data_IF_705226079432
#
_entry.id   IF_705226079432
#
_cell.length_a   1.000
_cell.length_b   1.000
_cell.length_c   1.000
_cell.angle_alpha   90.00
_cell.angle_beta   90.00
_cell.angle_gamma   90.00
#
_symmetry.space_group_name_H-M   'P 1'
#
loop_
_entity.id
_entity.type
_entity.pdbx_description
1 polymer ?
#
# COMPACT_ATOMS: atom_id res chain seq x y z
N UNK A 1 -10.97 -14.12 19.35
CA UNK A 1 -9.48 -13.89 19.06
C UNK A 1 -8.00 -14.15 19.61
N UNK A 2 -6.93 -14.67 18.54
CA UNK A 2 -5.81 -14.43 19.37
C UNK A 2 -5.30 -13.04 19.06
N UNK A 3 -4.31 -12.60 20.25
CA UNK A 3 -3.78 -11.34 19.81
C UNK A 3 -3.14 -10.97 18.87
N UNK A 4 -2.50 -12.20 18.26
CA UNK A 4 -1.52 -11.88 16.61
C UNK A 4 -2.45 -11.86 15.85
N UNK A 5 -4.03 -12.41 15.70
CA UNK A 5 -4.78 -12.48 14.67
C UNK A 5 -5.67 -10.79 14.63
N UNK A 6 -6.01 -10.81 15.47
CA UNK A 6 -6.56 -8.84 15.49
C UNK A 6 -5.26 -8.22 14.76
N UNK A 7 -3.76 -8.15 15.62
CA UNK A 7 -2.76 -7.20 15.26
C UNK A 7 -2.93 -7.56 13.73
N UNK A 8 -3.07 -8.88 13.05
CA UNK A 8 -2.52 -9.15 11.59
C UNK A 8 -3.45 -8.33 11.05
N UNK A 9 -4.77 -8.51 11.59
CA UNK A 9 -6.07 -7.88 11.00
C UNK A 9 -5.96 -6.55 10.48
N UNK A 10 -5.97 -5.47 11.63
CA UNK A 10 -5.56 -4.35 12.06
C UNK A 10 -3.99 -3.98 10.97
N UNK A 11 -3.48 -4.64 10.47
CA UNK A 11 -1.96 -4.19 9.67
C UNK A 11 -3.31 -4.34 8.30
N UNK A 12 -3.89 -4.70 8.10
CA UNK A 12 -4.41 -4.86 6.60
C UNK A 12 -5.69 -3.80 6.79
N UNK A 13 -6.45 -3.73 7.85
CA UNK A 13 -6.85 -2.15 7.71
C UNK A 13 -6.30 -0.96 7.28
N UNK A 14 -5.00 -0.86 8.09
CA UNK A 14 -4.01 0.07 7.93
C UNK A 14 -3.99 0.62 6.43
N UNK A 15 -3.68 -1.11 6.49
CA UNK A 15 -2.85 -0.85 4.51
C UNK A 15 -4.15 -0.43 3.55
N UNK A 16 -5.01 -0.98 3.18
CA UNK A 16 -6.08 -0.64 2.94
C UNK A 16 -6.47 0.90 2.91
N UNK A 17 -6.35 1.56 4.14
CA UNK A 17 -6.61 2.68 4.65
C UNK A 17 -5.55 3.54 3.67
N UNK A 18 -4.07 3.84 3.57
CA UNK A 18 -3.00 4.10 3.16
C UNK A 18 -3.46 3.72 1.73
N UNK A 19 -4.17 2.94 0.94
CA UNK A 19 -4.02 2.80 -0.78
C UNK A 19 -5.30 3.73 -0.75
N UNK A 20 -6.21 3.73 0.07
CA UNK A 20 -7.57 4.71 -0.11
C UNK A 20 -6.46 6.37 -0.23
N UNK A 21 -6.24 6.53 0.83
CA UNK A 21 -5.78 7.50 0.53
C UNK A 21 -4.47 8.49 -0.28
N UNK A 22 -4.06 7.92 -0.61
CA UNK A 22 -3.31 7.24 -2.05
C UNK A 22 -4.06 7.73 -3.28
N UNK A 23 -5.40 6.91 -3.41
CA UNK A 23 -6.42 7.02 -4.77
C UNK A 23 -7.31 8.21 -4.82
N UNK A 24 -7.62 8.99 -3.29
CA UNK A 24 -8.02 10.15 -3.13
C UNK A 24 -6.95 11.05 -3.26
N UNK A 25 -5.86 11.49 -3.14
CA UNK A 25 -4.69 11.97 -3.80
C UNK A 25 -4.56 12.43 -4.91
N UNK A 26 -4.40 11.62 -5.41
CA UNK A 26 -4.17 11.05 -7.16
C UNK A 26 -5.28 11.22 -7.95
N UNK A 27 -6.41 10.99 -7.83
CA UNK A 27 -7.53 11.75 -8.22
C UNK A 27 -7.72 13.68 -7.80
N UNK A 28 -7.27 13.71 -6.93
CA UNK A 28 -7.73 15.15 -6.94
C UNK A 28 -6.62 15.87 -7.51
N UNK A 29 -5.33 15.27 -7.85
CA UNK A 29 -4.43 16.04 -8.53
C UNK A 29 -4.41 15.95 -9.88
N UNK A 30 -5.10 14.78 -10.32
CA UNK A 30 -5.56 14.30 -11.77
C UNK A 30 -6.21 15.63 -11.90
N UNK A 31 -7.44 15.77 -11.06
CA UNK A 31 -8.83 16.84 -11.20
C UNK A 31 -8.46 18.84 -11.05
N UNK A 32 -6.99 18.72 -10.71
CA UNK A 32 -6.25 19.87 -10.44
C UNK A 32 -4.99 20.30 -11.61
N UNK A 33 -4.52 19.31 -12.41
CA UNK A 33 -3.68 19.13 -13.45
C UNK A 33 -3.77 19.82 -14.82
N UNK A 34 -3.41 21.21 -14.97
CA UNK A 34 -3.67 21.97 -16.31
C UNK A 34 -3.30 20.90 -17.74
N UNK A 35 -1.84 20.38 -17.27
CA UNK A 35 -1.17 19.55 -18.40
C UNK A 35 -1.60 18.07 -18.40
N UNK A 36 -2.27 17.52 -19.61
CA UNK A 36 -2.85 16.71 -20.10
C UNK A 36 -1.97 14.97 -19.17
N UNK A 37 -0.56 15.22 -19.81
CA UNK A 37 0.16 14.10 -19.31
C UNK A 37 0.74 13.86 -18.06
N UNK A 38 0.45 14.80 -16.97
CA UNK A 38 0.72 15.02 -15.64
C UNK A 38 -1.17 14.40 -15.24
N UNK A 39 -2.32 14.84 -16.07
CA UNK A 39 -3.15 14.52 -15.64
C UNK A 39 -3.33 12.86 -16.00
N UNK A 40 -2.82 12.24 -17.02
CA UNK A 40 -2.91 10.44 -17.12
C UNK A 40 -1.74 9.64 -16.53
N UNK A 41 -1.01 10.23 -16.04
CA UNK A 41 0.12 9.66 -14.92
C UNK A 41 -0.69 9.66 -13.54
N UNK A 42 -1.32 10.76 -12.57
CA UNK A 42 -2.33 10.72 -11.49
C UNK A 42 -3.54 9.64 -11.53
N UNK A 43 -4.34 9.75 -13.37
CA UNK A 43 -5.40 8.81 -13.41
C UNK A 43 -4.76 6.84 -13.14
N UNK A 44 -3.26 7.04 -13.86
CA UNK A 44 -3.04 5.80 -13.67
C UNK A 44 -1.94 5.34 -12.66
N UNK A 45 -1.69 6.11 -11.39
CA UNK A 45 -1.49 6.43 -10.25
C UNK A 45 -2.77 5.77 -9.29
N UNK A 46 -3.62 6.51 -9.88
CA UNK A 46 -4.96 5.88 -9.03
C UNK A 46 -5.42 4.64 -9.00
N UNK A 47 -5.54 4.10 -10.52
CA UNK A 47 -6.04 2.90 -10.58
C UNK A 47 -4.71 1.68 -10.51
N UNK A 48 -3.77 2.01 -9.82
CA UNK A 48 -2.82 1.28 -9.30
C UNK A 48 -2.87 1.35 -8.03
N UNK A 49 -3.15 2.14 -7.30
CA UNK A 49 -3.62 1.87 -5.61
C UNK A 49 -4.83 1.19 -5.74
N UNK A 50 -6.01 1.70 -6.18
CA UNK A 50 -7.36 0.85 -6.75
C UNK A 50 -7.03 -1.14 -6.67
N UNK A 51 -5.80 -1.12 -7.47
CA UNK A 51 -5.46 -2.78 -7.50
C UNK A 51 -4.89 -3.53 -7.09
N UNK A 52 -4.04 -2.18 -6.02
CA UNK A 52 -3.31 -2.23 -4.73
C UNK A 52 -4.33 -2.83 -3.46
N UNK A 53 -5.43 -2.26 -3.47
CA UNK A 53 -6.34 -2.19 -2.01
C UNK A 53 -7.07 -3.86 -2.28
N UNK A 54 -7.59 -3.62 -3.99
CA UNK A 54 -8.31 -4.70 -4.43
C UNK A 54 -7.50 -6.24 -4.00
N UNK A 55 -6.12 -6.36 -3.90
CA UNK A 55 -5.48 -7.39 -3.83
C UNK A 55 -5.21 -7.17 -2.00
N UNK A 56 -5.06 -6.30 -1.26
CA UNK A 56 -4.88 -6.27 -0.10
C UNK A 56 -6.53 -7.24 0.60
N UNK A 57 -7.66 -6.40 0.18
CA UNK A 57 -8.94 -6.91 0.54
C UNK A 57 -8.98 -8.09 0.27
N UNK A 58 -8.52 -8.72 -0.97
CA UNK A 58 -8.59 -10.02 -1.21
C UNK A 58 -7.90 -10.95 -0.10
N UNK A 59 -6.71 -10.56 0.21
CA UNK A 59 -5.73 -11.15 0.83
C UNK A 59 -6.15 -11.55 2.31
N UNK A 60 -6.50 -10.06 2.89
CA UNK A 60 -7.70 -10.07 4.39
C UNK A 60 -8.80 -11.46 4.38
N UNK A 61 -9.22 -11.47 3.38
CA UNK A 61 -10.24 -12.47 2.83
C UNK A 61 -9.45 -14.00 3.12
N UNK A 62 -9.28 -14.22 2.34
CA UNK A 62 -8.42 -15.31 2.26
C UNK A 62 -7.39 -15.52 3.87
N UNK A 63 -7.07 -14.70 4.44
CA UNK A 63 -6.65 -14.86 5.70
C UNK A 63 -7.67 -15.15 6.84
N UNK A 64 -8.55 -14.38 7.01
CA UNK A 64 -9.33 -14.59 8.10
C UNK A 64 -10.23 -15.56 7.58
N UNK A 65 -10.23 -16.50 6.44
CA UNK A 65 -11.02 -17.69 6.09
C UNK A 65 -10.03 -18.84 6.30
N UNK A 66 -8.74 -18.81 6.14
CA UNK A 66 -7.84 -20.03 7.08
C UNK A 66 -7.48 -19.98 8.02
N UNK A 67 -7.60 -18.63 8.91
CA UNK A 67 -6.94 -19.05 10.38
C UNK A 67 -8.84 -18.98 11.00
N UNK A 68 -10.07 -19.00 10.38
CA UNK A 68 -11.15 -19.92 11.10
C UNK A 68 -11.15 -21.67 11.21
N UNK A 69 -10.19 -21.89 10.32
CA UNK A 69 -9.98 -23.11 10.53
C UNK A 69 -8.52 -23.88 10.31
N UNK A 70 -7.08 -23.27 10.47
CA UNK A 70 -5.91 -23.85 11.43
C UNK A 70 -5.57 -22.85 12.49
N UNK A 71 -4.50 -23.37 13.17
CA UNK A 71 -3.87 -22.82 14.34
C UNK A 71 -2.46 -22.79 13.25
N UNK A 72 -2.24 -21.41 12.84
CA UNK A 72 -1.17 -20.73 12.57
C UNK A 72 0.15 -20.77 13.83
N UNK A 73 1.25 -22.01 13.48
CA UNK A 73 3.09 -21.55 14.35
C UNK A 73 3.39 -20.88 13.18
N UNK A 74 4.05 -19.88 13.89
CA UNK A 74 5.26 -18.58 13.48
C UNK A 74 5.02 -17.55 14.20
N UNK A 75 6.25 -16.52 13.06
CA UNK A 75 5.50 -14.74 13.22
C UNK A 75 4.61 -14.48 12.08
N UNK A 76 3.73 -14.64 12.89
CA UNK A 76 2.13 -14.31 11.64
C UNK A 76 2.07 -13.01 11.29
N UNK A 77 2.14 -12.32 12.47
CA UNK A 77 2.20 -10.82 11.82
C UNK A 77 3.36 -10.10 10.85
N UNK A 78 4.57 -10.79 10.71
CA UNK A 78 5.80 -10.40 10.12
C UNK A 78 5.60 -10.97 9.06
N UNK A 79 4.68 -11.82 8.30
CA UNK A 79 4.78 -12.70 6.91
C UNK A 79 3.43 -12.00 6.55
N UNK A 80 2.38 -11.33 7.16
CA UNK A 80 1.68 -10.42 6.94
C UNK A 80 2.08 -8.87 6.14
N UNK A 81 3.34 -8.76 6.83
CA UNK A 81 3.54 -7.40 7.13
C UNK A 81 4.23 -7.77 5.21
N UNK A 82 5.37 -8.96 5.49
CA UNK A 82 5.80 -9.03 3.95
C UNK A 82 4.94 -9.05 3.01
N UNK A 83 3.73 -9.91 2.81
CA UNK A 83 2.88 -9.38 1.54
C UNK A 83 2.19 -8.74 1.65
N UNK A 84 2.03 -7.68 2.51
CA UNK A 84 1.16 -6.11 2.32
C UNK A 84 2.56 -6.01 1.31
N UNK A 85 3.20 -5.55 2.24
CA UNK A 85 5.02 -5.07 1.42
C UNK A 85 5.07 -5.19 -0.21
N UNK A 86 5.14 -6.55 -0.11
CA UNK A 86 5.22 -7.39 -1.09
C UNK A 86 4.25 -7.09 -2.30
N UNK A 87 2.78 -6.45 -2.12
CA UNK A 87 1.67 -5.61 -2.69
C UNK A 87 1.91 -4.50 -3.34
N UNK A 88 2.79 -3.52 -2.23
CA UNK A 88 2.90 -2.23 -2.83
C UNK A 88 4.02 -2.49 -3.76
N UNK A 89 4.79 -2.90 -3.59
CA UNK A 89 6.10 -3.11 -4.56
C UNK A 89 5.31 -3.30 -5.97
N UNK A 90 4.56 -3.98 -5.99
CA UNK A 90 4.24 -4.49 -7.36
C UNK A 90 4.24 -3.50 -8.82
N UNK A 91 3.93 -2.10 -8.49
CA UNK A 91 3.70 -1.06 -9.86
C UNK A 91 4.60 0.31 -9.03
N UNK A 92 6.12 -0.22 -8.80
CA UNK A 92 6.88 0.78 -9.32
C UNK A 92 7.20 0.96 -10.51
N UNK A 93 6.87 2.15 -11.49
CA UNK A 93 7.30 2.38 -12.81
C UNK A 93 8.97 1.73 -12.97
N UNK A 94 9.26 1.33 -13.54
CA UNK A 94 10.92 0.82 -13.40
C UNK A 94 12.10 1.61 -13.32
N UNK A 95 11.71 2.92 -14.60
CA UNK A 95 12.74 4.10 -14.49
C UNK A 95 11.62 5.33 -14.69
N UNK A 96 12.52 6.48 -13.79
CA UNK A 96 12.52 7.70 -14.49
C UNK A 96 12.03 8.32 -15.90
N UNK A 97 12.69 7.09 -16.54
CA UNK A 97 12.82 7.21 -18.29
C UNK A 97 12.58 7.42 -19.07
N UNK A 98 10.99 6.64 -18.55
CA UNK A 98 9.96 6.38 -19.67
C UNK A 98 8.93 7.03 -19.73
N UNK A 99 8.89 8.56 -18.90
CA UNK A 99 8.12 9.53 -18.16
C UNK A 99 8.35 11.03 -18.54
N UNK A 100 9.46 11.35 -19.07
CA UNK A 100 10.12 12.43 -19.29
C UNK A 100 9.18 13.57 -20.14
N UNK A 101 8.52 14.08 -19.13
CA UNK A 101 8.05 15.89 -19.35
C UNK A 101 7.98 16.64 -18.60
N UNK A 102 8.74 18.10 -18.35
CA UNK A 102 8.94 18.72 -16.99
C UNK A 102 7.70 19.12 -15.87
N UNK A 103 6.36 19.20 -16.57
CA UNK A 103 5.53 18.98 -15.89
C UNK A 103 5.00 17.66 -14.72
N UNK A 104 5.29 16.35 -15.67
CA UNK A 104 5.17 15.21 -14.89
C UNK A 104 6.18 14.86 -13.89
N UNK A 105 7.17 15.71 -13.39
CA UNK A 105 8.69 15.39 -12.62
C UNK A 105 8.17 15.70 -11.32
N UNK A 106 6.99 16.68 -10.87
CA UNK A 106 6.37 17.18 -10.19
C UNK A 106 5.25 15.83 -9.25
N UNK A 107 4.67 15.11 -10.35
CA UNK A 107 3.86 14.13 -10.20
C UNK A 107 4.26 12.73 -9.94
N UNK A 108 5.58 12.30 -10.79
CA UNK A 108 6.40 11.38 -10.15
C UNK A 108 6.99 11.56 -8.85
N UNK A 109 7.57 12.84 -8.64
CA UNK A 109 8.42 12.75 -6.77
C UNK A 109 6.98 12.50 -5.89
N UNK A 110 5.71 12.80 -6.54
CA UNK A 110 4.66 12.82 -5.09
C UNK A 110 4.67 11.65 -5.28
N UNK A 111 4.57 10.60 -6.68
CA UNK A 111 4.17 9.04 -6.45
C UNK A 111 5.21 8.33 -5.68
N UNK A 112 6.55 8.88 -5.98
CA UNK A 112 7.31 7.96 -5.08
C UNK A 112 7.67 8.67 -4.07
N UNK A 113 7.29 9.65 -3.16
CA UNK A 113 6.91 9.95 -1.98
C UNK A 113 5.99 8.89 -1.33
N UNK A 114 4.96 9.08 -1.96
CA UNK A 114 3.80 8.64 -1.15
C UNK A 114 4.04 6.91 -0.97
N UNK A 115 4.34 6.59 -2.28
CA UNK A 115 5.50 5.01 -2.23
C UNK A 115 6.39 4.68 -1.00
N UNK A 116 7.39 5.54 -1.20
CA UNK A 116 7.89 5.68 0.24
C UNK A 116 7.26 5.46 1.44
N UNK A 117 6.86 6.55 1.67
CA UNK A 117 5.84 7.35 2.79
C UNK A 117 5.38 5.04 3.42
N UNK A 118 4.59 4.97 2.03
CA UNK A 118 3.87 3.60 2.42
C UNK A 118 5.21 2.45 2.49
N UNK A 119 6.26 2.60 1.90
CA UNK A 119 6.92 1.68 2.48
C UNK A 119 7.76 1.90 3.84
N UNK A 120 8.08 2.76 4.15
CA UNK A 120 8.25 3.35 5.58
C UNK A 120 7.36 3.13 6.78
N UNK A 121 6.19 3.19 6.47
CA UNK A 121 5.16 2.88 7.41
C UNK A 121 5.10 1.80 7.39
N UNK A 122 5.44 0.60 6.84
CA UNK A 122 5.50 -1.03 6.73
C UNK A 122 6.59 -1.22 7.29
N UNK A 123 7.60 -1.06 7.43
CA UNK A 123 8.56 -1.02 7.72
C UNK A 123 8.66 -0.81 9.30
N UNK A 124 8.19 0.61 10.12
CA UNK A 124 7.60 0.98 10.96
C UNK A 124 7.10 0.26 11.98
N UNK A 125 5.60 -0.33 11.27
CA UNK A 125 5.08 -1.22 12.11
C UNK A 125 5.65 -2.61 12.33
N UNK A 126 6.50 -2.55 11.59
CA UNK A 126 7.47 -4.25 11.98
C UNK A 126 7.75 -3.81 13.33
N UNK A 127 8.26 -2.57 13.74
CA UNK A 127 9.64 -1.83 14.78
C UNK A 127 7.98 -2.18 16.16
N UNK A 128 6.70 -1.85 15.69
CA UNK A 128 5.76 -1.31 16.86
C UNK A 128 4.52 -2.57 17.58
N UNK A 129 5.07 -3.41 16.22
CA UNK A 129 4.11 -4.70 17.30
C UNK A 129 4.85 -5.69 17.52
N UNK A 130 6.54 -5.45 17.46
CA UNK A 130 7.51 -6.53 18.11
C UNK A 130 7.61 -6.02 19.30
N UNK A 131 7.37 -4.68 19.21
CA UNK A 131 7.15 -4.40 21.07
C UNK A 131 6.64 -4.47 21.71
N UNK A 132 5.66 -5.48 22.47
CA UNK A 132 4.78 -5.48 23.45
C UNK A 132 5.68 -4.86 24.57
N UNK A 133 5.62 -3.69 24.63
CA UNK A 133 6.30 -3.06 26.14
C UNK A 133 5.70 -3.81 27.19
N UNK A 134 6.86 -4.10 28.29
CA UNK A 134 6.90 -4.28 29.74
C UNK A 134 5.97 -4.18 30.20
#
# INVERSE_FOLDING_TARGET
>A
MKPSEEAALELFDKAMDTEREGIEVYEEAAAKAQDVKAREIFQMLAEAERRHLSLIEGTKKDVRHTYSSYTWEGDFVGEIGKEIEAIGRQYLPKSTDEIVAASALDAINMGIKVEQDSIAFYSDAKTKVADPGV
#
